data_IF_462104162985
#
_entry.id   IF_462104162985
#
_cell.length_a   1.000
_cell.length_b   1.000
_cell.length_c   1.000
_cell.angle_alpha   90.00
_cell.angle_beta   90.00
_cell.angle_gamma   90.00
#
_symmetry.space_group_name_H-M   'P 1'
#
loop_
_entity.id
_entity.type
_entity.pdbx_description
1 polymer ?
#
# COMPACT_ATOMS: atom_id res chain seq x y z
N UNK A 1 10.76 4.11 11.62
CA UNK A 1 9.51 5.55 11.99
C UNK A 1 8.59 5.57 11.61
N UNK A 2 7.53 6.14 12.73
CA UNK A 2 5.87 6.18 12.30
C UNK A 2 5.10 7.40 12.98
N UNK A 3 4.64 8.19 12.00
CA UNK A 3 4.11 9.52 12.01
C UNK A 3 2.22 9.43 11.71
N UNK A 4 1.70 9.85 12.84
CA UNK A 4 0.25 10.41 12.05
C UNK A 4 0.14 11.48 11.68
N UNK A 5 -0.40 11.76 10.11
CA UNK A 5 -0.68 13.57 9.84
C UNK A 5 -2.26 13.65 10.85
N UNK A 6 -2.87 12.94 10.79
CA UNK A 6 -4.05 13.31 11.23
C UNK A 6 -5.06 14.35 10.34
N UNK A 7 -4.56 13.97 8.56
CA UNK A 7 -5.48 14.91 7.81
C UNK A 7 -4.86 13.55 6.45
N UNK A 8 -6.11 13.66 5.97
CA UNK A 8 -5.69 13.01 4.94
C UNK A 8 -5.92 14.20 3.22
N UNK A 9 -6.20 15.09 3.44
CA UNK A 9 -5.69 16.08 2.64
C UNK A 9 -4.96 17.16 2.19
N UNK A 10 -4.30 17.58 3.02
CA UNK A 10 -3.11 18.53 3.20
C UNK A 10 -1.94 17.67 2.73
N UNK A 11 -1.47 18.21 1.39
CA UNK A 11 -0.18 17.60 1.20
C UNK A 11 1.06 18.29 1.76
N UNK A 12 1.31 19.53 1.73
CA UNK A 12 2.16 20.05 2.38
C UNK A 12 2.57 19.86 3.90
N UNK A 13 1.27 19.39 4.89
CA UNK A 13 1.60 18.84 6.19
C UNK A 13 2.10 17.80 5.97
N UNK A 14 2.11 16.61 5.00
CA UNK A 14 2.22 15.23 4.60
C UNK A 14 3.91 15.43 4.20
N UNK A 15 4.28 16.29 3.47
CA UNK A 15 5.33 16.34 2.92
C UNK A 15 6.30 17.27 4.21
N UNK A 16 6.26 17.97 5.05
CA UNK A 16 6.82 18.08 6.09
C UNK A 16 7.55 16.96 6.95
N UNK A 17 6.04 16.29 7.23
CA UNK A 17 6.38 14.61 7.73
C UNK A 17 7.34 13.83 7.20
N UNK A 18 6.95 13.60 6.23
CA UNK A 18 8.23 12.92 5.26
C UNK A 18 9.78 13.74 5.41
N UNK A 19 9.85 14.80 5.19
CA UNK A 19 11.21 15.39 5.12
C UNK A 19 11.85 15.43 6.54
N UNK A 20 11.15 15.31 7.95
CA UNK A 20 11.43 15.44 8.74
C UNK A 20 11.99 14.14 9.37
N UNK A 21 11.02 12.87 9.01
CA UNK A 21 11.96 11.24 8.60
C UNK A 21 12.54 11.13 7.99
N UNK A 22 13.23 12.15 6.82
CA UNK A 22 14.24 11.43 5.98
C UNK A 22 15.20 12.07 6.47
N UNK A 23 15.37 13.59 6.91
CA UNK A 23 16.29 14.09 7.58
C UNK A 23 17.08 13.28 8.94
N UNK A 24 16.21 12.21 9.29
CA UNK A 24 16.49 11.17 10.32
C UNK A 24 16.80 9.96 10.28
N UNK A 25 16.62 10.06 8.82
CA UNK A 25 17.83 9.15 7.84
C UNK A 25 16.79 7.89 7.29
N UNK A 26 15.51 8.12 7.36
CA UNK A 26 14.82 7.44 6.30
C UNK A 26 14.60 7.68 5.15
N UNK A 27 15.26 6.60 4.58
CA UNK A 27 15.82 6.00 2.91
C UNK A 27 14.79 5.65 2.12
N UNK A 28 13.67 5.17 2.60
CA UNK A 28 12.07 5.03 2.02
C UNK A 28 11.11 5.63 2.70
N UNK A 29 9.99 5.88 2.04
CA UNK A 29 8.55 6.54 2.47
C UNK A 29 7.79 5.85 2.28
N UNK A 30 6.98 5.25 3.00
CA UNK A 30 5.98 4.29 2.36
C UNK A 30 4.46 5.31 3.25
N UNK A 31 3.51 6.01 2.68
CA UNK A 31 2.27 6.83 3.31
C UNK A 31 0.69 6.24 2.63
N UNK A 32 0.49 6.31 3.88
CA UNK A 32 -0.51 5.80 4.05
C UNK A 32 -2.05 7.06 4.94
N UNK A 33 -2.22 7.56 3.78
CA UNK A 33 -2.36 8.80 4.36
C UNK A 33 -3.73 9.70 3.07
N UNK A 34 -3.67 8.90 2.18
CA UNK A 34 -4.97 9.07 1.13
C UNK A 34 -4.16 10.53 0.52
N UNK A 35 -5.00 11.30 0.62
CA UNK A 35 -4.60 12.80 -1.05
C UNK A 35 -3.37 13.37 -0.12
N UNK A 36 -3.26 13.45 1.07
CA UNK A 36 -2.01 14.16 1.99
C UNK A 36 -0.75 13.25 1.78
N UNK A 37 -0.63 12.05 0.96
CA UNK A 37 0.73 11.26 1.20
C UNK A 37 1.04 11.57 -0.02
N UNK A 38 0.47 12.29 -1.01
CA UNK A 38 1.26 12.66 -2.62
C UNK A 38 2.50 13.34 -2.15
N UNK A 39 2.19 14.59 -1.06
CA UNK A 39 3.18 15.20 -0.34
C UNK A 39 4.22 14.33 0.09
N UNK A 40 3.63 13.48 0.50
CA UNK A 40 4.94 12.65 1.14
C UNK A 40 5.86 11.84 0.15
N UNK A 41 5.13 11.66 -0.37
CA UNK A 41 5.74 10.74 -2.10
C UNK A 41 6.74 12.09 -2.66
N UNK A 42 6.01 13.29 -2.83
CA UNK A 42 7.42 14.28 -3.51
C UNK A 42 8.46 14.76 -2.74
N UNK A 43 7.95 14.76 -1.25
CA UNK A 43 9.21 14.92 -0.62
C UNK A 43 10.37 13.41 -0.59
N UNK A 44 10.12 12.39 -1.12
CA UNK A 44 10.94 11.82 -1.40
C UNK A 44 11.48 11.81 -2.60
N UNK A 45 11.04 12.00 -3.49
CA UNK A 45 11.39 12.55 -4.68
C UNK A 45 12.19 13.90 -4.52
N UNK A 46 11.72 14.60 -4.10
CA UNK A 46 12.88 15.87 -3.85
C UNK A 46 14.33 15.45 -3.47
N UNK A 47 13.93 14.51 -2.00
CA UNK A 47 15.35 14.40 -1.75
C UNK A 47 16.30 12.77 -2.18
N UNK A 48 15.53 12.57 -3.18
CA UNK A 48 15.97 11.67 -4.04
C UNK A 48 16.01 9.88 -3.05
N UNK A 49 15.24 10.13 -2.17
CA UNK A 49 14.97 8.53 -1.64
C UNK A 49 14.00 7.87 -1.73
N UNK A 50 13.36 6.65 -1.39
CA UNK A 50 12.41 5.66 -2.30
C UNK A 50 11.17 6.24 -1.99
N UNK A 51 9.93 5.90 -2.70
CA UNK A 51 8.79 6.49 -2.24
C UNK A 51 7.83 4.54 -2.20
N UNK A 52 7.20 4.30 -1.47
CA UNK A 52 5.98 3.26 -1.91
C UNK A 52 4.42 3.85 -2.03
N UNK A 53 3.63 3.85 -3.06
CA UNK A 53 2.20 4.38 -2.62
C UNK A 53 1.60 3.55 -2.68
N UNK A 54 0.23 3.82 -2.34
CA UNK A 54 -1.56 2.89 -1.60
C UNK A 54 -2.60 3.31 -2.28
N UNK A 55 -3.28 2.65 -2.46
CA UNK A 55 -4.35 2.38 -2.59
C UNK A 55 -4.64 2.03 -4.24
N UNK A 56 -3.67 2.64 -5.05
CA UNK A 56 -3.97 2.43 -6.27
C UNK A 56 -2.68 2.34 -7.13
N UNK A 57 -2.53 2.10 -8.01
CA UNK A 57 -0.36 2.05 -8.34
C UNK A 57 0.24 3.79 -8.30
N UNK A 58 0.82 3.92 -8.30
CA UNK A 58 1.44 4.74 -8.21
C UNK A 58 2.29 5.12 -8.83
N UNK A 59 2.84 4.41 -9.64
CA UNK A 59 4.32 4.35 -10.63
C UNK A 59 4.26 5.28 -11.15
N UNK A 60 3.58 5.70 -11.67
CA UNK A 60 3.49 7.41 -13.10
C UNK A 60 3.83 8.69 -12.00
N UNK A 61 4.21 8.64 -10.45
CA UNK A 61 4.91 9.77 -10.37
C UNK A 61 5.94 9.92 -10.48
N UNK A 62 6.91 8.56 -10.77
CA UNK A 62 8.33 8.65 -11.40
C UNK A 62 9.11 7.80 -10.55
N UNK A 63 10.18 7.64 -11.10
CA UNK A 63 11.15 6.74 -10.69
C UNK A 63 11.64 6.07 -9.85
N UNK A 64 11.30 7.13 -8.58
CA UNK A 64 11.21 7.35 -7.13
C UNK A 64 10.14 5.78 -6.43
N UNK A 65 9.53 6.05 -7.13
CA UNK A 65 8.37 4.75 -6.81
C UNK A 65 8.50 3.57 -6.83
N UNK A 66 9.11 2.51 -5.38
CA UNK A 66 9.53 1.14 -5.53
C UNK A 66 8.32 0.29 -6.23
N UNK A 67 7.27 0.59 -5.83
CA UNK A 67 6.08 -0.10 -5.89
C UNK A 67 4.79 0.39 -5.45
N UNK A 68 3.74 0.11 -5.16
CA UNK A 68 2.32 1.08 -4.43
C UNK A 68 1.66 -0.70 -3.88
N UNK A 69 1.44 -0.21 -2.26
CA UNK A 69 0.46 -1.09 -1.50
C UNK A 69 -1.51 -0.92 -2.22
N UNK A 70 -1.62 -1.97 -3.22
CA UNK A 70 -2.60 -1.40 -3.56
C UNK A 70 -4.21 -2.31 -3.20
N UNK A 71 -5.20 -1.93 -2.90
CA UNK A 71 -6.61 -1.99 -2.65
C UNK A 71 -7.29 -2.77 -3.87
N UNK A 72 -7.78 -3.84 -4.20
CA UNK A 72 -8.78 -3.95 -5.44
C UNK A 72 -10.21 -3.43 -5.20
N UNK A 73 -10.43 -2.15 -5.25
CA UNK A 73 -11.78 -1.75 -4.65
C UNK A 73 -12.78 -1.62 -5.93
N UNK A 74 -12.36 -2.12 -6.90
CA UNK A 74 -13.08 -2.70 -8.29
C UNK A 74 -13.65 -4.28 -7.69
N UNK A 75 -12.76 -5.31 -7.81
CA UNK A 75 -12.78 -6.40 -7.29
C UNK A 75 -13.65 -6.98 -6.00
N UNK A 76 -13.16 -5.98 -4.99
CA UNK A 76 -14.52 -6.15 -3.97
C UNK A 76 -16.11 -5.56 -4.13
N UNK A 77 -16.07 -4.62 -5.29
CA UNK A 77 -17.81 -3.57 -6.04
C UNK A 77 -17.73 -4.66 -6.94
N UNK A 78 -17.67 -5.48 -7.62
CA UNK A 78 -17.65 -6.45 -8.40
C UNK A 78 -18.40 -7.86 -7.80
N UNK A 79 -17.47 -8.38 -7.13
CA UNK A 79 -17.62 -9.81 -6.48
C UNK A 79 -19.11 -9.75 -5.56
N UNK A 80 -19.40 -8.37 -4.68
CA UNK A 80 -20.71 -8.20 -4.26
C UNK A 80 -21.68 -7.62 -4.59
N UNK A 81 -21.63 -7.29 -6.14
CA UNK A 81 -22.73 -7.27 -7.45
C UNK A 81 -23.27 -8.45 -7.76
N UNK A 82 -21.77 -9.10 -8.16
CA UNK A 82 -22.15 -10.72 -8.46
C UNK A 82 -23.25 -11.59 -7.56
N UNK A 83 -22.35 -11.88 -6.59
CA UNK A 83 -22.90 -12.34 -5.06
C UNK A 83 -24.51 -12.11 -4.96
N UNK A 84 -25.22 -10.78 -4.95
CA UNK A 84 -26.36 -10.65 -5.17
C UNK A 84 -27.32 -11.24 -6.64
N UNK A 85 -26.77 -11.23 -7.42
CA UNK A 85 -27.22 -11.32 -8.99
C UNK A 85 -27.10 -12.99 -8.63
N UNK A 86 -26.36 -13.64 -7.96
CA UNK A 86 -26.46 -15.40 -7.85
C UNK A 86 -26.77 -15.55 -6.40
N UNK A 87 -27.83 -14.60 -6.07
CA UNK A 87 -28.47 -14.90 -4.49
C UNK A 87 -27.16 -15.87 -3.68
N UNK A 88 -26.23 -15.23 -3.38
CA UNK A 88 -25.73 -16.16 -2.37
C UNK A 88 -24.86 -14.62 -1.78
N UNK A 89 -25.64 -13.80 -1.58
CA UNK A 89 -24.79 -12.50 -0.89
C UNK A 89 -25.38 -12.83 0.81
N UNK A 90 -24.94 -12.24 1.71
CA UNK A 90 -25.14 -12.66 3.21
C UNK A 90 -24.74 -11.02 3.77
N UNK A 91 -25.59 -10.39 3.53
CA UNK A 91 -25.17 -9.18 4.75
C UNK A 91 -25.50 -9.57 6.53
N UNK A 92 -24.88 -8.33 6.90
CA UNK A 92 -24.81 -8.30 8.63
C UNK A 92 -23.58 -8.69 8.70
N UNK A 93 -22.38 -8.99 7.74
CA UNK A 93 -21.30 -9.48 8.35
C UNK A 93 -20.30 -8.06 7.65
N UNK A 94 -19.17 -8.40 8.31
CA UNK A 94 -17.81 -7.58 7.21
C UNK A 94 -17.35 -8.88 6.33
N UNK A 95 -16.75 -8.61 5.22
CA UNK A 95 -16.44 -9.09 4.32
C UNK A 95 -15.28 -8.51 4.13
N UNK A 96 -14.02 -9.44 4.06
CA UNK A 96 -12.82 -9.43 4.15
C UNK A 96 -12.66 -9.82 2.83
N UNK A 97 -11.89 -8.77 1.79
CA UNK A 97 -11.14 -9.29 0.87
C UNK A 97 -9.56 -8.74 1.23
N UNK A 98 -9.01 -10.17 1.26
CA UNK A 98 -7.14 -10.18 1.80
C UNK A 98 -6.65 -10.79 0.22
N UNK A 99 -5.15 -11.14 0.24
CA UNK A 99 -4.53 -11.44 -0.98
C UNK A 99 -5.43 -12.34 -1.95
N UNK A 100 -5.75 -13.64 -1.02
CA UNK A 100 -6.21 -14.64 -2.15
C UNK A 100 -7.54 -14.48 -3.02
N UNK A 101 -8.21 -13.03 -2.15
CA UNK A 101 -9.43 -12.58 -2.91
C UNK A 101 -8.90 -11.84 -3.93
N UNK A 102 -7.81 -11.17 -3.90
CA UNK A 102 -7.18 -10.12 -4.84
C UNK A 102 -7.57 -8.69 -4.43
N UNK A 103 -8.26 -8.83 -3.52
CA UNK A 103 -8.58 -7.33 -2.63
C UNK A 103 -7.23 -6.49 -2.66
N UNK A 104 -6.18 -7.04 -1.96
CA UNK A 104 -4.83 -6.29 -1.53
C UNK A 104 -3.72 -6.63 -2.42
N UNK A 105 -2.75 -6.17 -2.74
CA UNK A 105 -1.67 -6.67 -4.53
C UNK A 105 -0.73 -5.45 -4.00
N UNK A 106 0.60 -5.76 -5.08
CA UNK A 106 1.39 -4.82 -5.22
C UNK A 106 1.21 -4.11 -5.98
N UNK A 107 1.16 -3.18 -7.06
CA UNK A 107 1.46 -2.30 -8.20
C UNK A 107 2.62 -2.72 -8.67
N UNK A 108 2.82 -1.94 -9.75
CA UNK A 108 3.97 -1.73 -11.31
C UNK A 108 5.58 -2.05 -10.27
N UNK A 109 6.04 -3.20 -10.11
CA UNK A 109 7.08 -3.00 -9.15
C UNK A 109 8.99 -2.53 -10.14
N UNK A 110 9.51 -1.56 -9.50
CA UNK A 110 10.66 -0.32 -10.20
C UNK A 110 11.49 -1.54 -10.88
N UNK A 111 11.87 -1.54 -11.96
CA UNK A 111 13.13 -2.07 -12.12
C UNK A 111 14.27 -2.09 -11.16
N UNK A 112 13.92 -1.44 -10.70
CA UNK A 112 15.58 -1.00 -9.42
C UNK A 112 15.65 -1.96 -8.95
N UNK A 113 14.34 -2.88 -8.49
CA UNK A 113 14.53 -3.53 -7.26
C UNK A 113 15.14 -5.36 -7.72
N UNK A 114 16.12 -5.51 -6.92
CA UNK A 114 16.58 -6.41 -7.48
C UNK A 114 15.87 -7.65 -7.54
N UNK A 115 16.00 -8.51 -8.41
CA UNK A 115 15.09 -10.41 -8.55
C UNK A 115 14.79 -10.62 -7.31
N UNK A 116 15.57 -10.76 -6.83
CA UNK A 116 16.00 -11.85 -5.43
C UNK A 116 14.98 -11.48 -4.39
N UNK A 117 14.90 -9.88 -4.34
CA UNK A 117 13.97 -9.38 -3.30
C UNK A 117 12.53 -9.34 -3.78
N UNK A 118 12.38 -9.11 -5.04
CA UNK A 118 10.84 -9.47 -5.66
C UNK A 118 10.55 -10.79 -5.60
N UNK A 119 11.22 -11.70 -5.51
CA UNK A 119 11.08 -13.19 -5.10
C UNK A 119 10.88 -13.61 -4.24
N UNK A 120 11.64 -12.70 -3.56
CA UNK A 120 11.11 -13.21 -1.57
C UNK A 120 9.84 -12.63 -1.28
N UNK A 121 9.86 -11.39 -1.98
CA UNK A 121 8.26 -10.80 -1.59
C UNK A 121 7.02 -11.50 -2.22
N UNK A 122 7.09 -11.85 -3.22
CA UNK A 122 6.04 -13.06 -3.97
C UNK A 122 6.32 -14.29 -2.75
N UNK A 123 7.47 -14.84 -2.51
CA UNK A 123 7.15 -15.86 -1.50
C UNK A 123 6.52 -15.68 -0.44
N UNK A 124 6.57 -14.73 0.12
CA UNK A 124 5.57 -14.07 1.63
C UNK A 124 4.56 -13.77 1.24
N UNK A 125 4.31 -13.24 -0.16
CA UNK A 125 2.46 -13.27 -0.52
C UNK A 125 2.38 -14.59 -0.88
N UNK A 126 3.24 -15.63 -1.04
CA UNK A 126 1.85 -16.76 -1.25
C UNK A 126 2.23 -18.13 -0.01
N UNK A 127 2.82 -17.86 0.43
CA UNK A 127 3.50 -18.03 2.35
C UNK A 127 1.71 -17.62 3.37
N UNK A 128 1.65 -16.07 3.14
CA UNK A 128 0.19 -15.61 3.54
C UNK A 128 -0.86 -16.12 2.67
N UNK A 129 -1.03 -16.72 1.79
CA UNK A 129 -2.35 -16.85 1.03
C UNK A 129 -2.46 -18.65 1.91
N UNK A 130 -1.59 -19.41 1.38
CA UNK A 130 -0.82 -20.42 1.81
C UNK A 130 -1.11 -21.00 3.89
N UNK A 131 -1.71 -19.83 4.30
CA UNK A 131 -1.77 -19.63 5.75
C UNK A 131 -0.44 -20.40 6.80
N UNK A 132 0.41 -20.04 6.04
CA UNK A 132 2.26 -20.42 6.76
C UNK A 132 2.38 -19.68 7.24
N UNK A 133 2.18 -17.93 7.37
CA UNK A 133 2.47 -16.82 7.85
C UNK A 133 1.83 -16.82 9.45
N UNK A 134 2.22 -16.68 10.58
CA UNK A 134 1.47 -16.77 11.40
C UNK A 134 0.93 -15.49 12.09
N UNK A 135 -0.12 -15.13 13.18
CA UNK A 135 -0.55 -13.52 13.27
C UNK A 135 0.01 -12.52 12.94
N UNK A 136 -0.39 -11.94 12.01
CA UNK A 136 -0.17 -10.36 11.25
C UNK A 136 -0.34 -9.63 12.31
N UNK A 137 0.21 -8.74 12.91
CA UNK A 137 0.19 -7.84 14.11
C UNK A 137 -1.01 -6.74 13.46
N UNK A 138 -1.95 -6.84 13.94
CA UNK A 138 -3.25 -5.43 13.59
C UNK A 138 -2.89 -3.92 14.46
N UNK A 139 -2.04 -3.92 15.01
CA UNK A 139 -1.81 -2.85 16.02
C UNK A 139 -0.05 -2.71 15.85
N UNK A 140 -0.05 -1.66 15.35
CA UNK A 140 1.38 -0.91 15.01
C UNK A 140 1.56 -0.26 16.55
N UNK A 141 2.93 -0.97 17.09
CA UNK A 141 3.45 -0.09 18.66
C UNK A 141 4.57 0.93 18.19
#
# INVERSE_FOLDING_TARGET
>A
MNTYSEDFSDQAKCKQIALNQIDQGASVVFQVAGGCGLGALDAAKEKGVWGIGVDADQSFLGPHILTSATKGVDTAVFDTIKSIQDGTFKGGKDDVFGLAQHGVGLGKISPKVPKSEVDAVMKVRDDIIAGKVGQIPTIVK
#
